data_IF_897415847033
#
_entry.id   IF_897415847033
#
_cell.length_a   1.000
_cell.length_b   1.000
_cell.length_c   1.000
_cell.angle_alpha   90.00
_cell.angle_beta   90.00
_cell.angle_gamma   90.00
#
_symmetry.space_group_name_H-M   'P 1'
#
loop_
_entity.id
_entity.type
_entity.pdbx_description
1 polymer ?
#
# COMPACT_ATOMS: atom_id res chain seq x y z
N UNK A 1 12.22 -19.22 -35.64
CA UNK A 1 13.82 -19.61 -35.59
C UNK A 1 14.77 -19.56 -36.00
N UNK A 2 15.28 -18.25 -36.94
CA UNK A 2 16.28 -17.53 -36.91
C UNK A 2 17.26 -16.61 -35.85
N UNK A 3 16.02 -15.82 -35.29
CA UNK A 3 16.73 -15.04 -33.79
C UNK A 3 17.83 -15.29 -33.52
N UNK A 4 17.76 -16.77 -32.49
CA UNK A 4 18.29 -17.58 -32.40
C UNK A 4 20.10 -17.64 -32.47
N UNK A 5 20.05 -18.01 -33.49
CA UNK A 5 21.12 -18.27 -34.26
C UNK A 5 22.49 -16.97 -34.46
N UNK A 6 21.50 -15.70 -34.52
CA UNK A 6 21.62 -14.38 -35.17
C UNK A 6 23.21 -13.89 -34.64
N UNK A 7 23.25 -13.94 -33.72
CA UNK A 7 24.04 -13.13 -32.80
C UNK A 7 25.88 -13.96 -32.89
N UNK A 8 26.59 -13.03 -33.53
CA UNK A 8 27.74 -13.53 -33.31
C UNK A 8 28.64 -14.12 -31.65
N UNK A 9 27.86 -13.30 -30.75
CA UNK A 9 28.38 -13.77 -29.40
C UNK A 9 27.19 -14.77 -28.77
N UNK A 10 26.94 -16.02 -29.59
CA UNK A 10 25.97 -16.72 -29.25
C UNK A 10 25.46 -16.92 -27.62
N UNK A 11 26.25 -17.74 -26.87
CA UNK A 11 26.04 -18.06 -25.79
C UNK A 11 25.42 -16.85 -24.64
N UNK A 12 26.22 -15.24 -25.13
CA UNK A 12 25.97 -14.32 -24.16
C UNK A 12 24.29 -14.45 -24.83
N UNK A 13 24.45 -14.02 -26.04
CA UNK A 13 22.77 -13.67 -26.22
C UNK A 13 21.48 -14.69 -25.68
N UNK A 14 22.03 -15.84 -25.97
CA UNK A 14 20.99 -16.85 -25.18
C UNK A 14 20.82 -17.29 -24.13
N UNK A 15 21.97 -16.70 -23.20
CA UNK A 15 21.89 -16.74 -21.33
C UNK A 15 20.95 -15.23 -21.15
N UNK A 16 21.38 -13.96 -21.42
CA UNK A 16 20.38 -13.30 -21.52
C UNK A 16 19.13 -13.37 -21.91
N UNK A 17 19.29 -13.81 -23.17
CA UNK A 17 17.65 -13.99 -23.12
C UNK A 17 16.57 -14.70 -22.91
N UNK A 18 17.64 -15.76 -22.05
CA UNK A 18 16.32 -16.47 -21.02
C UNK A 18 16.13 -15.81 -20.20
N UNK A 19 16.94 -15.31 -19.31
CA UNK A 19 17.01 -14.25 -18.24
C UNK A 19 15.77 -12.93 -18.29
N UNK A 20 16.04 -12.49 -19.59
CA UNK A 20 14.92 -11.46 -19.99
C UNK A 20 13.57 -11.73 -20.51
N UNK A 21 13.32 -12.98 -21.08
CA UNK A 21 12.30 -13.88 -21.42
C UNK A 21 11.36 -14.18 -19.72
N UNK A 22 12.13 -14.43 -19.06
CA UNK A 22 12.03 -15.13 -17.59
C UNK A 22 11.49 -13.91 -16.69
N UNK A 23 12.21 -12.46 -16.79
CA UNK A 23 11.71 -11.25 -16.46
C UNK A 23 10.34 -10.80 -17.02
N UNK A 24 10.16 -10.84 -17.83
CA UNK A 24 9.12 -10.48 -19.21
C UNK A 24 8.04 -11.70 -18.27
N UNK A 25 8.21 -12.73 -17.99
CA UNK A 25 7.10 -13.74 -17.39
C UNK A 25 6.78 -13.09 -16.21
N UNK A 26 7.83 -12.73 -15.33
CA UNK A 26 7.47 -12.02 -14.12
C UNK A 26 6.37 -10.69 -14.08
N UNK A 27 7.12 -9.83 -14.58
CA UNK A 27 6.41 -8.74 -14.59
C UNK A 27 4.80 -8.60 -14.90
N UNK A 28 4.99 -9.45 -16.14
CA UNK A 28 3.05 -9.11 -16.14
C UNK A 28 2.64 -10.74 -15.76
N UNK A 29 2.91 -11.50 -14.56
CA UNK A 29 2.06 -12.53 -13.77
C UNK A 29 1.93 -11.92 -12.64
N UNK A 30 3.19 -10.97 -12.06
CA UNK A 30 3.32 -10.31 -11.04
C UNK A 30 1.65 -9.22 -10.53
N UNK A 31 0.98 -9.12 -11.90
CA UNK A 31 -0.40 -8.22 -11.88
C UNK A 31 -1.00 -8.90 -11.36
N UNK A 32 -1.30 -10.32 -11.22
CA UNK A 32 -2.23 -10.90 -10.09
C UNK A 32 -2.18 -10.75 -8.89
N UNK A 33 -1.15 -10.62 -8.14
CA UNK A 33 -1.19 -10.29 -6.41
C UNK A 33 -1.45 -8.61 -6.68
N UNK A 34 -2.24 -8.03 -7.54
CA UNK A 34 -2.84 -7.00 -7.06
C UNK A 34 -1.79 -5.43 -6.62
N UNK A 35 -2.06 -4.94 -5.70
CA UNK A 35 -1.16 -3.81 -5.29
C UNK A 35 0.32 -4.52 -4.52
N UNK A 36 -0.05 -5.51 -4.10
CA UNK A 36 1.39 -5.72 -3.45
C UNK A 36 2.34 -6.55 -4.64
N UNK A 37 1.90 -6.96 -5.69
CA UNK A 37 2.43 -6.98 -6.96
C UNK A 37 3.34 -6.12 -7.55
N UNK A 38 2.29 -4.94 -7.81
CA UNK A 38 2.19 -3.75 -8.54
C UNK A 38 1.55 -2.49 -7.81
N UNK A 39 1.95 -1.10 -7.80
CA UNK A 39 1.09 -0.36 -7.32
C UNK A 39 -0.10 0.33 -8.24
N UNK A 40 0.65 -0.28 -9.36
CA UNK A 40 -0.32 0.40 -10.71
C UNK A 40 -0.42 -1.05 -11.96
N UNK A 41 -1.69 -1.11 -12.17
CA UNK A 41 -1.77 -2.12 -13.37
C UNK A 41 -1.02 -1.35 -15.07
N UNK A 42 -0.27 -2.39 -14.88
CA UNK A 42 0.82 -1.79 -16.40
C UNK A 42 0.43 -2.82 -17.91
N UNK A 43 0.32 -2.43 -18.85
CA UNK A 43 -0.04 -3.27 -19.59
C UNK A 43 1.38 -3.65 -20.76
N UNK A 44 2.47 -4.38 -20.03
CA UNK A 44 3.08 -5.16 -20.84
C UNK A 44 2.76 -6.19 -21.45
N UNK A 45 3.19 -6.41 -22.85
CA UNK A 45 2.85 -7.02 -23.81
C UNK A 45 3.89 -7.99 -24.66
N UNK A 46 4.02 -8.55 -25.08
CA UNK A 46 4.90 -9.53 -26.04
C UNK A 46 5.89 -9.01 -27.25
N UNK A 47 5.56 -7.36 -28.00
CA UNK A 47 5.99 -6.03 -28.02
C UNK A 47 6.86 -5.65 -27.35
N UNK A 48 6.68 -5.50 -25.91
CA UNK A 48 8.17 -5.01 -25.24
C UNK A 48 9.16 -6.17 -25.37
N UNK A 49 8.66 -7.33 -24.99
CA UNK A 49 9.78 -8.40 -24.96
C UNK A 49 10.39 -8.37 -26.49
N UNK A 50 10.00 -8.63 -27.67
CA UNK A 50 10.25 -8.67 -28.93
C UNK A 50 10.96 -7.60 -29.31
N UNK A 51 10.87 -6.20 -28.75
CA UNK A 51 12.07 -5.12 -29.17
C UNK A 51 13.37 -4.91 -28.26
N UNK A 52 13.04 -5.83 -26.82
CA UNK A 52 13.91 -5.85 -26.19
C UNK A 52 14.85 -7.09 -26.55
N UNK A 53 14.33 -7.92 -27.33
CA UNK A 53 15.28 -9.15 -27.81
C UNK A 53 16.03 -8.74 -28.97
N UNK A 54 15.38 -7.52 -30.01
CA UNK A 54 16.25 -6.73 -31.06
C UNK A 54 17.22 -5.84 -30.07
N UNK A 55 17.15 -5.01 -29.24
CA UNK A 55 18.35 -4.34 -28.36
C UNK A 55 19.45 -4.71 -27.87
N UNK A 56 18.98 -5.86 -27.66
CA UNK A 56 19.89 -7.13 -27.00
C UNK A 56 20.88 -7.32 -27.99
N UNK A 57 20.20 -7.88 -29.38
CA UNK A 57 21.18 -8.11 -30.24
C UNK A 57 21.52 -6.92 -30.77
N UNK A 58 21.21 -6.03 -31.13
CA UNK A 58 22.07 -4.93 -31.73
C UNK A 58 23.04 -4.57 -30.36
N UNK A 59 22.91 -4.40 -29.44
CA UNK A 59 23.39 -4.13 -28.42
C UNK A 59 25.05 -4.87 -27.96
N UNK A 60 24.68 -6.27 -27.98
CA UNK A 60 25.81 -7.33 -28.42
C UNK A 60 26.86 -7.21 -29.36
N UNK A 61 26.06 -7.27 -30.97
CA UNK A 61 27.15 -6.95 -32.12
C UNK A 61 27.70 -5.53 -31.97
N UNK A 62 27.65 -4.40 -31.26
CA UNK A 62 28.06 -3.17 -31.60
C UNK A 62 29.11 -2.81 -30.03
N UNK A 63 28.80 -3.78 -29.29
CA UNK A 63 29.84 -3.56 -27.69
C UNK A 63 30.66 -5.29 -28.06
N UNK A 64 31.86 -4.47 -27.66
CA UNK A 64 33.25 -5.56 -27.46
C UNK A 64 33.00 -6.32 -26.06
N UNK A 65 31.76 -6.08 -25.00
CA UNK A 65 31.80 -6.62 -23.97
C UNK A 65 30.32 -6.46 -23.30
N UNK A 66 30.02 -6.74 -22.22
CA UNK A 66 28.52 -6.32 -21.46
C UNK A 66 28.65 -5.33 -20.52
N UNK A 67 28.17 -4.96 -20.93
CA UNK A 67 27.97 -3.13 -20.08
C UNK A 67 26.78 -3.72 -18.82
N UNK A 68 26.39 -4.24 -17.97
CA UNK A 68 25.58 -4.46 -17.17
C UNK A 68 24.32 -3.66 -16.87
N UNK A 69 24.88 -2.47 -16.66
CA UNK A 69 24.39 -1.22 -16.56
C UNK A 69 23.37 -0.80 -17.42
N UNK A 70 24.02 -0.70 -18.53
CA UNK A 70 23.63 -0.30 -19.68
C UNK A 70 22.31 -1.67 -19.98
N UNK A 71 22.39 -2.47 -20.06
CA UNK A 71 21.38 -3.44 -20.28
C UNK A 71 20.56 -3.34 -19.33
N UNK A 72 20.81 -2.73 -17.85
CA UNK A 72 19.48 -2.93 -17.14
C UNK A 72 18.59 -1.34 -17.72
N UNK A 73 19.44 -0.50 -17.54
CA UNK A 73 19.09 0.72 -18.00
C UNK A 73 17.97 0.59 -19.11
N UNK A 74 18.62 0.17 -20.14
CA UNK A 74 17.52 -0.09 -21.87
C UNK A 74 16.21 -0.78 -21.08
N UNK A 75 16.50 -1.93 -20.32
CA UNK A 75 15.46 -2.70 -20.98
C UNK A 75 14.65 -2.05 -19.64
N UNK A 76 14.82 -1.38 -18.10
CA UNK A 76 14.65 -1.40 -16.74
C UNK A 76 13.51 0.41 -17.68
N UNK A 77 14.48 1.44 -17.81
CA UNK A 77 14.25 2.53 -17.54
C UNK A 77 13.45 3.29 -18.83
N UNK A 78 13.98 2.36 -20.17
CA UNK A 78 13.32 2.83 -21.66
C UNK A 78 12.03 2.02 -21.90
N UNK A 79 12.81 0.23 -21.97
CA UNK A 79 11.64 -0.47 -22.40
C UNK A 79 10.61 -0.82 -21.82
N UNK A 80 10.49 -1.27 -20.74
CA UNK A 80 9.07 -1.39 -19.64
C UNK A 80 9.12 -0.16 -18.62
N UNK A 81 10.34 1.12 -18.62
CA UNK A 81 10.07 2.12 -17.64
C UNK A 81 9.46 2.78 -18.32
N UNK A 82 9.40 2.86 -19.83
CA UNK A 82 7.90 3.54 -20.40
C UNK A 82 7.05 3.33 -19.99
N UNK A 83 6.46 2.33 -19.44
CA UNK A 83 4.84 1.44 -19.36
C UNK A 83 4.80 2.65 -17.95
N UNK A 84 5.79 2.47 -16.79
CA UNK A 84 5.65 2.82 -15.54
C UNK A 84 5.54 4.19 -15.04
N UNK A 85 4.70 4.04 -14.27
CA UNK A 85 4.70 5.94 -14.02
C UNK A 85 4.68 6.36 -12.41
N UNK A 86 4.57 4.75 -11.52
CA UNK A 86 4.95 5.25 -10.04
C UNK A 86 6.41 4.78 -9.94
N UNK A 87 6.93 5.21 -8.97
CA UNK A 87 8.50 5.58 -8.68
C UNK A 87 8.66 4.12 -8.24
N UNK A 88 8.02 3.33 -6.82
CA UNK A 88 8.14 2.37 -6.29
C UNK A 88 7.95 0.87 -7.42
N UNK A 89 7.32 1.47 -8.41
CA UNK A 89 7.00 0.37 -9.14
C UNK A 89 8.38 0.52 -9.97
N UNK A 90 8.61 1.31 -10.63
CA UNK A 90 9.94 1.53 -11.35
C UNK A 90 11.31 0.70 -10.54
N UNK A 91 11.82 1.31 -9.00
CA UNK A 91 12.13 0.87 -8.23
C UNK A 91 12.27 -0.91 -8.34
N UNK A 92 11.11 -1.19 -8.16
CA UNK A 92 10.76 -2.56 -8.15
C UNK A 92 11.25 -3.20 -9.72
N UNK A 93 10.77 -2.77 -10.39
CA UNK A 93 11.21 -2.81 -11.99
C UNK A 93 12.74 -3.09 -12.12
N UNK A 94 13.26 -2.25 -11.47
CA UNK A 94 15.07 -2.09 -11.94
C UNK A 94 15.53 -3.41 -10.42
N UNK A 95 15.56 -3.50 -9.72
CA UNK A 95 15.64 -4.57 -8.93
C UNK A 95 15.09 -5.76 -9.35
N UNK A 96 14.68 -6.27 -10.04
CA UNK A 96 14.42 -7.41 -10.69
C UNK A 96 15.54 -7.30 -11.72
N UNK A 97 15.65 -6.56 -12.59
CA UNK A 97 16.77 -6.36 -13.42
C UNK A 97 18.26 -6.84 -12.78
N UNK A 98 18.39 -5.90 -11.23
CA UNK A 98 19.80 -6.16 -10.95
C UNK A 98 19.42 -7.33 -10.07
N UNK A 99 18.57 -8.09 -9.92
CA UNK A 99 18.89 -9.76 -9.72
C UNK A 99 19.35 -10.38 -10.42
N UNK A 100 18.02 -10.50 -11.94
CA UNK A 100 18.16 -11.13 -12.78
C UNK A 100 18.75 -11.04 -14.02
N UNK A 101 20.37 -9.55 -14.02
CA UNK A 101 20.92 -9.22 -14.93
C UNK A 101 22.45 -9.11 -14.65
N UNK A 102 23.35 -10.03 -14.17
CA UNK A 102 24.53 -10.01 -13.29
C UNK A 102 25.55 -10.87 -13.95
N UNK A 103 26.57 -10.66 -14.12
CA UNK A 103 27.91 -10.73 -14.87
C UNK A 103 27.84 -12.57 -13.94
N UNK A 104 27.78 -13.22 -13.54
CA UNK A 104 27.85 -14.39 -12.84
C UNK A 104 26.38 -15.64 -13.65
N UNK A 105 25.97 -14.67 -14.34
CA UNK A 105 24.92 -15.32 -14.87
C UNK A 105 25.80 -16.72 -16.20
N UNK A 106 26.93 -16.62 -16.52
CA UNK A 106 27.47 -17.45 -16.98
C UNK A 106 28.15 -18.14 -16.85
N UNK A 107 28.10 -17.89 -15.27
CA UNK A 107 28.88 -19.34 -14.35
C UNK A 107 28.30 -20.49 -14.13
N UNK A 108 26.88 -20.75 -14.53
CA UNK A 108 25.16 -21.11 -14.05
C UNK A 108 25.36 -21.54 -12.64
N UNK A 109 25.80 -20.11 -11.82
CA UNK A 109 24.98 -20.29 -10.32
C UNK A 109 23.81 -18.95 -10.32
N UNK A 110 23.51 -18.63 -11.04
CA UNK A 110 22.21 -18.09 -11.07
C UNK A 110 21.05 -18.27 -10.87
N UNK A 111 20.23 -18.17 -9.92
CA UNK A 111 18.88 -18.91 -9.45
C UNK A 111 18.19 -17.71 -9.57
N UNK A 112 17.02 -17.99 -10.74
CA UNK A 112 16.18 -16.91 -11.41
C UNK A 112 15.00 -17.08 -10.18
N UNK A 113 14.94 -18.01 -9.83
CA UNK A 113 13.58 -18.40 -8.90
C UNK A 113 14.05 -19.71 -7.77
N UNK A 114 13.51 -19.82 -6.77
CA UNK A 114 14.11 -21.25 -5.98
C UNK A 114 13.83 -22.29 -6.89
N UNK A 115 14.96 -23.02 -6.64
CA UNK A 115 15.14 -24.47 -7.65
C UNK A 115 15.26 -23.88 -9.53
N UNK A 116 15.26 -23.31 -10.10
CA UNK A 116 14.69 -22.82 -11.40
C UNK A 116 16.45 -21.34 -11.48
N UNK A 117 17.22 -22.64 -12.38
CA UNK A 117 19.04 -21.63 -12.94
C UNK A 117 18.65 -21.67 -13.96
N UNK A 118 19.36 -20.67 -14.41
CA UNK A 118 19.97 -19.98 -15.76
C UNK A 118 20.16 -21.81 -16.18
N UNK A 119 19.88 -22.05 -17.57
CA UNK A 119 20.25 -22.79 -18.17
C UNK A 119 21.41 -22.81 -18.69
N UNK A 120 22.17 -23.74 -19.44
CA UNK A 120 23.75 -23.74 -20.11
C UNK A 120 22.99 -23.39 -21.39
N UNK A 121 24.15 -22.79 -22.72
CA UNK A 121 23.54 -22.59 -23.84
C UNK A 121 22.81 -24.38 -24.73
N UNK A 122 21.78 -24.04 -25.27
CA UNK A 122 20.84 -24.78 -25.46
C UNK A 122 19.91 -24.80 -26.60
N UNK A 123 19.63 -25.57 -27.50
CA UNK A 123 18.93 -24.81 -28.85
C UNK A 123 17.29 -24.85 -28.35
N UNK A 124 16.63 -24.41 -29.31
CA UNK A 124 15.52 -24.38 -29.29
C UNK A 124 14.42 -25.11 -28.57
N UNK A 125 14.74 -26.00 -29.13
CA UNK A 125 14.06 -27.34 -28.64
C UNK A 125 14.60 -27.84 -27.17
N UNK A 126 15.36 -27.46 -27.13
CA UNK A 126 16.15 -28.15 -25.31
C UNK A 126 16.07 -27.16 -24.30
N UNK A 127 15.89 -25.78 -24.78
CA UNK A 127 14.93 -24.45 -24.18
C UNK A 127 13.58 -25.03 -23.81
N UNK A 128 12.58 -25.55 -24.65
CA UNK A 128 11.27 -25.72 -24.06
C UNK A 128 11.07 -27.02 -23.18
N UNK A 129 12.30 -27.92 -23.39
CA UNK A 129 12.23 -29.51 -22.48
C UNK A 129 12.75 -28.71 -21.42
N UNK A 130 13.44 -28.03 -21.30
CA UNK A 130 14.60 -27.48 -19.76
C UNK A 130 12.79 -26.72 -18.91
N UNK A 131 12.52 -25.60 -20.00
CA UNK A 131 11.39 -25.28 -19.60
C UNK A 131 10.20 -26.36 -18.90
N UNK A 132 9.84 -27.08 -19.52
CA UNK A 132 8.93 -28.16 -19.00
C UNK A 132 9.16 -29.35 -17.94
N UNK A 133 10.70 -29.58 -18.00
CA UNK A 133 11.26 -30.40 -16.78
C UNK A 133 11.29 -29.83 -15.10
N UNK A 134 12.00 -28.32 -15.50
CA UNK A 134 12.82 -27.84 -14.51
C UNK A 134 12.01 -26.13 -13.91
N UNK A 135 10.90 -25.50 -14.64
CA UNK A 135 10.25 -24.73 -14.44
C UNK A 135 8.75 -25.31 -13.11
N UNK A 136 8.92 -24.88 -11.97
CA UNK A 136 8.26 -25.38 -10.55
C UNK A 136 6.94 -24.49 -10.61
N UNK A 137 5.90 -25.25 -10.94
CA UNK A 137 4.31 -25.05 -10.17
C UNK A 137 4.38 -23.62 -9.84
N UNK A 138 3.56 -22.47 -10.33
CA UNK A 138 2.93 -21.15 -10.13
C UNK A 138 3.12 -21.41 -8.66
N UNK A 139 3.49 -20.36 -8.17
CA UNK A 139 4.45 -19.80 -6.71
C UNK A 139 4.34 -18.17 -6.46
N UNK A 140 3.87 -17.56 -5.47
CA UNK A 140 3.98 -16.36 -5.02
C UNK A 140 5.88 -16.11 -5.00
N UNK A 141 6.33 -17.13 -4.79
CA UNK A 141 7.66 -16.64 -4.10
C UNK A 141 8.90 -16.72 -5.55
N UNK A 142 8.47 -17.33 -6.79
CA UNK A 142 9.25 -17.18 -8.03
C UNK A 142 9.07 -15.99 -8.52
N UNK A 143 7.92 -14.93 -8.27
CA UNK A 143 8.28 -13.58 -8.22
C UNK A 143 8.59 -12.93 -6.98
N UNK A 144 9.34 -13.39 -6.13
CA UNK A 144 10.06 -12.75 -5.14
C UNK A 144 8.90 -12.19 -4.22
N UNK A 145 7.81 -12.45 -4.01
CA UNK A 145 6.68 -12.19 -2.59
C UNK A 145 6.73 -13.84 -1.74
N UNK A 146 5.61 -13.50 -0.65
CA UNK A 146 6.18 -14.38 0.19
C UNK A 146 4.71 -15.15 0.20
N UNK A 147 4.81 -16.30 0.50
CA UNK A 147 3.38 -17.34 0.05
C UNK A 147 2.25 -16.75 0.56
N UNK A 148 2.12 -15.77 1.68
CA UNK A 148 0.95 -15.02 1.97
C UNK A 148 0.32 -14.54 0.79
N UNK A 149 0.94 -14.23 -0.24
CA UNK A 149 0.19 -13.36 -1.03
C UNK A 149 -1.13 -14.02 -1.74
N UNK A 150 -0.77 -15.48 -1.88
CA UNK A 150 -1.89 -16.26 -2.68
C UNK A 150 -3.04 -16.26 -2.03
N UNK A 151 -2.83 -16.14 -0.64
CA UNK A 151 -4.45 -16.46 0.35
C UNK A 151 -4.56 -15.13 0.01
N UNK A 152 -3.98 -13.71 -0.04
CA UNK A 152 -4.78 -12.51 -0.11
C UNK A 152 -5.66 -12.33 -1.44
N UNK A 153 -4.79 -13.09 -2.66
CA UNK A 153 -5.18 -13.42 -4.14
C UNK A 153 -6.37 -13.70 -4.20
N UNK A 154 -6.39 -14.78 -3.31
CA UNK A 154 -7.66 -16.32 -3.52
C UNK A 154 -9.03 -15.19 -2.85
N UNK A 155 -8.74 -14.95 -1.58
CA UNK A 155 -9.37 -14.08 -0.67
C UNK A 155 -10.25 -12.76 -1.32
N UNK A 156 -9.36 -12.03 -2.25
CA UNK A 156 -10.18 -10.93 -2.74
C UNK A 156 -10.80 -11.60 -3.70
N UNK A 157 -10.28 -12.78 -4.80
CA UNK A 157 -11.22 -13.44 -5.78
C UNK A 157 -12.60 -14.10 -5.45
N UNK A 158 -12.34 -14.53 -4.03
CA UNK A 158 -13.35 -14.91 -3.70
C UNK A 158 -15.08 -13.85 -3.08
N UNK A 159 -14.37 -13.15 -3.01
CA UNK A 159 -15.15 -11.80 -2.08
C UNK A 159 -15.36 -10.84 -3.43
N UNK A 160 -14.81 -10.54 -4.24
CA UNK A 160 -15.52 -10.48 -5.77
C UNK A 160 -16.42 -11.16 -6.13
N UNK A 161 -16.37 -12.46 -6.17
CA UNK A 161 -17.24 -13.77 -6.78
C UNK A 161 -18.46 -13.24 -5.77
N UNK A 162 -18.63 -13.55 -4.37
CA UNK A 162 -19.64 -13.07 -3.77
C UNK A 162 -19.99 -11.79 -3.91
N UNK A 163 -19.72 -10.77 -4.19
CA UNK A 163 -20.10 -9.43 -4.64
C UNK A 163 -20.83 -9.54 -6.07
N UNK A 164 -19.98 -10.05 -6.96
CA UNK A 164 -21.17 -10.04 -7.72
C UNK A 164 -22.32 -10.94 -7.84
N UNK A 165 -22.32 -12.26 -7.04
CA UNK A 165 -23.50 -13.21 -6.87
C UNK A 165 -24.86 -12.61 -6.20
N UNK A 166 -24.19 -11.60 -5.25
CA UNK A 166 -25.04 -11.26 -4.60
C UNK A 166 -26.02 -9.92 -5.52
N UNK A 167 -24.77 -9.48 -6.65
CA UNK A 167 -25.75 -8.22 -7.23
C UNK A 167 -26.58 -8.93 -8.17
N UNK A 168 -26.43 -9.96 -8.93
CA UNK A 168 -26.78 -11.21 -9.78
C UNK A 168 -28.78 -11.56 -9.09
N UNK A 169 -28.54 -11.82 -7.76
CA UNK A 169 -29.67 -12.24 -6.77
C UNK A 169 -30.94 -10.57 -7.33
N UNK A 170 -31.83 -11.19 -7.91
CA UNK A 170 -33.01 -10.46 -7.90
C UNK A 170 -33.50 -10.13 -6.71
N UNK A 171 -33.55 -8.54 -6.17
CA UNK A 171 -34.40 -8.10 -4.87
C UNK A 171 -35.42 -8.92 -4.94
N UNK A 172 -36.63 -9.55 -5.92
CA UNK A 172 -37.52 -10.41 -4.79
C UNK A 172 -37.55 -11.84 -4.68
N UNK A 173 -35.83 -12.53 -5.00
CA UNK A 173 -35.58 -13.85 -4.84
C UNK A 173 -35.39 -13.75 -2.62
N UNK A 174 -34.86 -12.88 -2.70
CA UNK A 174 -34.32 -12.54 -0.77
C UNK A 174 -35.88 -12.64 -0.14
N UNK A 175 -36.80 -12.54 -0.88
CA UNK A 175 -38.47 -13.05 -0.03
C UNK A 175 -38.34 -14.15 -0.24
N UNK A 176 -37.77 -15.23 0.43
CA UNK A 176 -38.54 -16.64 1.48
C UNK A 176 -39.65 -16.09 1.94
N UNK A 177 -40.35 -17.09 1.72
CA UNK A 177 -42.09 -17.21 2.45
C UNK A 177 -41.90 -17.03 4.40
N UNK A 178 -40.79 -15.97 4.92
CA UNK A 178 -40.84 -15.93 6.05
C UNK A 178 -40.50 -13.90 6.27
N UNK A 179 -41.27 -13.34 7.16
CA UNK A 179 -40.70 -12.23 7.51
C UNK A 179 -39.73 -11.62 6.91
N UNK A 180 -39.02 -11.35 6.58
CA UNK A 180 -37.56 -10.36 6.27
C UNK A 180 -38.13 -9.02 6.18
N UNK A 181 -37.79 -8.45 6.80
CA UNK A 181 -37.76 -6.73 7.12
C UNK A 181 -37.66 -6.14 5.36
N UNK A 182 -38.49 -5.31 4.77
CA UNK A 182 -38.13 -4.68 4.01
C UNK A 182 -37.28 -3.92 3.86
N UNK A 183 -36.56 -3.31 2.36
CA UNK A 183 -35.16 -2.63 2.14
C UNK A 183 -35.31 -1.50 2.94
N UNK A 184 -36.57 -0.78 2.85
CA UNK A 184 -36.52 0.54 3.30
C UNK A 184 -37.03 0.06 5.11
N UNK A 185 -37.12 -0.68 5.39
CA UNK A 185 -36.98 -1.05 7.30
C UNK A 185 -35.34 -0.87 7.78
N UNK A 186 -34.77 -1.90 6.96
CA UNK A 186 -33.33 -2.02 7.30
C UNK A 186 -32.78 -1.07 6.86
N UNK A 187 -33.06 -0.25 6.05
CA UNK A 187 -32.12 1.06 5.67
C UNK A 187 -32.70 2.04 7.07
N UNK A 188 -33.88 2.22 7.50
CA UNK A 188 -34.54 3.22 8.18
C UNK A 188 -33.60 2.44 9.61
N UNK A 189 -33.24 1.41 10.01
CA UNK A 189 -32.99 0.94 11.36
C UNK A 189 -30.88 1.39 11.30
N UNK A 190 -30.29 1.37 10.23
CA UNK A 190 -29.13 1.57 10.49
C UNK A 190 -28.95 2.95 10.71
N UNK A 191 -29.75 3.74 9.41
CA UNK A 191 -30.10 5.35 9.52
C UNK A 191 -30.01 5.50 11.04
N UNK A 192 -30.96 4.86 11.45
CA UNK A 192 -31.31 5.97 13.57
C UNK A 192 -30.49 5.22 13.98
N UNK A 193 -29.43 4.14 13.79
CA UNK A 193 -28.62 4.00 14.73
C UNK A 193 -27.16 4.88 14.46
N UNK A 194 -26.89 5.20 13.28
CA UNK A 194 -25.90 5.86 13.11
C UNK A 194 -26.41 7.42 13.35
N UNK A 195 -27.91 7.73 13.18
CA UNK A 195 -27.74 9.64 13.58
C UNK A 195 -27.89 9.38 14.98
N UNK A 196 -28.65 8.35 16.06
CA UNK A 196 -28.10 8.41 17.35
C UNK A 196 -26.87 8.25 17.81
N UNK A 197 -25.57 7.69 17.54
CA UNK A 197 -24.41 7.66 17.89
C UNK A 197 -23.65 8.73 17.10
N UNK A 198 -23.77 9.69 15.69
CA UNK A 198 -22.96 10.47 15.74
C UNK A 198 -22.91 11.44 16.16
N UNK A 199 -21.44 12.11 16.72
CA UNK A 199 -20.69 13.20 17.50
C UNK A 199 -21.64 14.40 16.96
N UNK A 200 -21.61 15.57 17.66
CA UNK A 200 -21.73 16.58 17.25
C UNK A 200 -20.64 17.27 16.68
N UNK A 201 -20.46 18.60 15.79
CA UNK A 201 -19.72 19.07 15.11
C UNK A 201 -18.83 19.93 16.11
N UNK A 202 -17.50 19.94 16.06
CA UNK A 202 -16.43 21.00 16.68
C UNK A 202 -16.83 22.40 16.59
N UNK A 203 -16.81 22.86 17.76
CA UNK A 203 -17.07 24.25 17.60
C UNK A 203 -15.51 25.03 17.75
N UNK A 204 -15.18 24.92 16.19
CA UNK A 204 -14.18 25.84 15.95
C UNK A 204 -13.63 27.02 16.52
N UNK A 205 -14.52 27.87 16.73
CA UNK A 205 -14.39 29.01 17.52
C UNK A 205 -13.80 29.06 18.93
N UNK A 206 -14.67 28.22 19.52
CA UNK A 206 -14.26 27.68 20.85
C UNK A 206 -12.69 27.07 21.26
N UNK A 207 -12.37 26.35 20.16
CA UNK A 207 -11.48 25.44 20.57
C UNK A 207 -9.95 26.33 19.71
N UNK A 208 -10.41 27.49 18.63
CA UNK A 208 -8.97 28.04 18.58
C UNK A 208 -9.21 28.99 19.67
N UNK A 209 -10.01 29.52 19.94
CA UNK A 209 -9.68 30.51 21.73
C UNK A 209 -9.20 29.89 22.61
N UNK A 210 -9.13 28.26 22.38
CA UNK A 210 -8.15 28.00 24.17
C UNK A 210 -7.01 28.21 24.41
N UNK A 211 -6.30 28.45 22.67
CA UNK A 211 -4.65 29.03 23.24
C UNK A 211 -4.69 30.06 21.60
N UNK A 212 -3.38 31.04 22.25
CA UNK A 212 -2.97 32.16 21.19
C UNK A 212 -1.94 31.34 20.39
N UNK A 213 -1.00 30.21 21.10
CA UNK A 213 0.07 29.66 20.60
C UNK A 213 -0.43 28.41 19.23
N UNK A 214 0.23 28.92 18.44
CA UNK A 214 0.08 28.37 16.72
C UNK A 214 1.17 27.38 16.48
N UNK A 215 1.27 26.06 17.08
CA UNK A 215 2.64 25.21 17.20
C UNK A 215 1.80 24.47 16.44
N UNK A 216 2.77 23.90 14.98
CA UNK A 216 2.71 22.86 14.20
C UNK A 216 1.15 21.78 14.64
N UNK A 217 1.40 21.30 15.54
CA UNK A 217 0.40 20.19 15.93
C UNK A 217 -1.00 20.82 16.37
N UNK A 218 -0.88 21.75 16.95
CA UNK A 218 -2.19 22.54 17.25
C UNK A 218 -2.80 22.75 15.37
N UNK A 219 -2.23 23.29 14.96
CA UNK A 219 -2.46 23.56 13.51
C UNK A 219 -2.61 22.17 12.88
N UNK A 220 -2.24 21.00 13.05
CA UNK A 220 -2.79 19.40 12.64
C UNK A 220 -3.85 19.48 12.77
N UNK A 221 -4.14 19.42 14.53
CA UNK A 221 -5.39 19.29 15.07
C UNK A 221 -6.57 20.04 14.84
N UNK A 222 -6.38 21.41 14.17
CA UNK A 222 -7.51 22.29 13.83
C UNK A 222 -8.21 21.48 12.35
N UNK A 223 -6.87 21.64 11.30
CA UNK A 223 -6.97 21.22 10.20
C UNK A 223 -7.79 19.38 10.50
N UNK A 224 -8.13 18.40 11.24
CA UNK A 224 -8.47 17.50 11.38
C UNK A 224 -9.51 17.64 12.04
N UNK A 225 -9.80 18.65 12.96
CA UNK A 225 -11.44 18.74 13.21
C UNK A 225 -12.37 19.48 12.38
N UNK A 226 -11.76 20.22 11.42
CA UNK A 226 -12.68 21.09 10.14
C UNK A 226 -13.05 19.77 9.16
N UNK A 227 -11.90 18.99 8.81
CA UNK A 227 -12.31 17.72 7.71
C UNK A 227 -13.13 16.50 8.58
N UNK A 228 -13.60 16.77 9.63
CA UNK A 228 -14.04 15.91 10.32
C UNK A 228 -15.62 16.51 10.63
N UNK A 229 -15.36 17.69 10.71
CA UNK A 229 -16.79 18.43 10.79
C UNK A 229 -17.45 18.43 9.51
N UNK A 230 -16.58 18.75 8.30
CA UNK A 230 -17.40 18.28 6.94
C UNK A 230 -17.98 17.15 6.88
N UNK A 231 -17.47 15.91 6.91
CA UNK A 231 -17.44 14.53 6.61
C UNK A 231 -18.73 14.89 8.18
N UNK A 232 -18.99 13.95 9.17
CA UNK A 232 -20.23 14.72 10.16
C UNK A 232 -21.38 14.95 9.94
N UNK A 233 -21.01 16.55 9.38
CA UNK A 233 -22.01 17.12 8.53
C UNK A 233 -22.88 16.45 7.85
N UNK A 234 -22.07 16.12 6.50
CA UNK A 234 -22.52 15.50 5.40
C UNK A 234 -23.30 14.25 5.91
N UNK A 235 -22.52 13.43 6.89
CA UNK A 235 -23.49 12.10 6.94
C UNK A 235 -25.09 12.88 7.58
N UNK A 236 -24.61 13.62 8.35
CA UNK A 236 -26.18 13.90 9.52
C UNK A 236 -27.52 14.50 8.19
N UNK A 237 -26.23 15.36 7.65
CA UNK A 237 -27.43 16.53 6.29
C UNK A 237 -27.96 14.86 5.38
N UNK A 238 -27.31 14.12 4.36
CA UNK A 238 -27.54 13.44 3.59
C UNK A 238 -28.44 11.67 4.54
N UNK A 239 -28.28 11.03 5.64
CA UNK A 239 -29.46 10.91 6.47
C UNK A 239 -30.39 11.22 6.78
N UNK A 240 -30.49 12.72 7.44
CA UNK A 240 -31.64 13.27 7.63
C UNK A 240 -32.78 13.75 6.40
N UNK A 241 -31.86 13.41 5.19
CA UNK A 241 -32.88 13.86 3.91
C UNK A 241 -33.71 12.37 3.43
N UNK A 242 -32.85 11.39 3.75
CA UNK A 242 -33.24 10.14 3.59
C UNK A 242 -34.17 9.68 4.00
N UNK A 243 -34.43 9.98 5.13
CA UNK A 243 -35.42 9.75 6.38
C UNK A 243 -36.68 10.64 6.49
N UNK A 244 -36.79 11.68 5.83
CA UNK A 244 -37.66 12.28 5.29
C UNK A 244 -38.13 12.11 3.76
N UNK A 245 -37.50 11.44 3.43
CA UNK A 245 -37.64 10.42 1.82
C UNK A 245 -38.57 9.28 2.28
N UNK A 246 -38.21 8.42 2.95
CA UNK A 246 -38.69 7.23 3.91
C UNK A 246 -40.15 7.19 4.45
N UNK A 247 -40.22 8.85 5.11
CA UNK A 247 -41.39 8.99 5.84
C UNK A 247 -42.77 9.54 4.79
N UNK A 248 -41.93 10.06 3.50
CA UNK A 248 -42.95 10.39 1.97
C UNK A 248 -43.19 11.75 2.29
N UNK A 249 -42.11 12.66 3.01
CA UNK A 249 -42.47 14.30 3.38
C UNK A 249 -41.76 14.93 2.34
N UNK A 250 -40.54 14.42 1.53
CA UNK A 250 -39.65 14.62 0.31
C UNK A 250 -40.01 13.30 -0.56
N UNK A 251 -39.97 14.07 -1.88
CA UNK A 251 -39.65 13.38 -3.06
C UNK A 251 -38.51 12.42 -3.49
N UNK A 252 -37.99 11.15 -3.39
CA UNK A 252 -37.02 10.53 -3.40
C UNK A 252 -35.86 10.76 -4.56
N UNK A 253 -34.75 11.25 -4.20
CA UNK A 253 -33.55 11.83 -4.91
C UNK A 253 -33.23 10.94 -5.38
N UNK A 254 -32.32 10.74 -6.76
CA UNK A 254 -31.33 9.98 -7.62
C UNK A 254 -30.00 9.59 -6.31
N UNK A 255 -29.76 10.66 -5.45
CA UNK A 255 -28.31 10.70 -4.50
C UNK A 255 -29.10 9.80 -3.57
N UNK A 256 -30.41 10.11 -2.78
CA UNK A 256 -31.23 9.50 -1.76
C UNK A 256 -31.21 7.43 -1.92
N UNK A 257 -31.37 7.09 -3.39
CA UNK A 257 -31.62 6.02 -3.73
C UNK A 257 -30.50 5.33 -3.65
N UNK A 258 -28.62 6.01 -4.25
CA UNK A 258 -27.45 5.64 -3.77
C UNK A 258 -27.54 5.46 -2.66
N UNK A 259 -27.73 6.20 -2.06
CA UNK A 259 -27.39 6.46 -0.49
C UNK A 259 -28.02 4.72 0.29
N UNK A 260 -29.50 4.70 -0.14
CA UNK A 260 -30.15 3.82 0.19
C UNK A 260 -30.10 2.10 -0.17
N UNK A 261 -29.16 1.88 -1.31
CA UNK A 261 -28.64 1.06 -1.53
C UNK A 261 -27.80 0.68 -1.14
N UNK A 262 -26.32 1.86 -0.98
CA UNK A 262 -25.19 1.57 -0.37
C UNK A 262 -24.82 1.19 1.28
N UNK A 263 -26.32 1.57 2.42
CA UNK A 263 -26.73 1.49 3.35
C UNK A 263 -27.91 -0.17 3.33
N UNK A 264 -28.10 -0.61 2.65
CA UNK A 264 -28.56 -1.78 2.22
C UNK A 264 -27.84 -3.19 2.66
N UNK A 265 -26.84 -2.30 1.89
CA UNK A 265 -25.39 -3.62 0.94
C UNK A 265 -24.37 -3.64 1.79
N UNK A 266 -24.36 -2.75 3.17
CA UNK A 266 -23.06 -2.69 3.89
C UNK A 266 -21.67 -2.40 3.21
N UNK A 267 -22.33 -1.16 2.67
CA UNK A 267 -20.97 0.01 1.90
C UNK A 267 -21.20 1.46 2.14
N UNK A 268 -20.24 2.14 2.12
CA UNK A 268 -19.62 3.10 2.53
C UNK A 268 -20.16 4.03 1.36
N UNK A 269 -21.33 5.48 1.41
CA UNK A 269 -22.25 5.74 0.77
C UNK A 269 -20.64 6.63 -0.09
N UNK A 270 -20.74 6.86 -1.41
CA UNK A 270 -19.82 7.35 -2.34
C UNK A 270 -19.45 9.19 -1.94
N UNK A 271 -20.56 9.95 -1.75
CA UNK A 271 -20.62 11.11 -1.03
C UNK A 271 -20.09 11.64 0.40
N UNK A 272 -19.84 10.44 1.08
CA UNK A 272 -19.25 10.03 2.15
C UNK A 272 -18.14 10.02 2.17
N UNK A 273 -17.62 8.81 0.99
CA UNK A 273 -15.62 8.46 0.58
C UNK A 273 -15.53 9.30 0.62
N UNK A 274 -15.86 10.27 -0.07
CA UNK A 274 -15.22 11.51 -1.24
C UNK A 274 -14.97 12.55 -0.06
N UNK A 275 -15.12 12.36 1.29
CA UNK A 275 -14.82 13.71 2.07
C UNK A 275 -14.13 13.09 3.29
N UNK A 276 -14.09 11.67 3.05
CA UNK A 276 -13.41 10.78 4.23
C UNK A 276 -12.31 10.01 4.00
N UNK A 277 -11.07 9.41 4.86
CA UNK A 277 -10.41 9.14 4.52
C UNK A 277 -10.23 7.78 3.51
N UNK A 278 -9.43 7.38 2.72
CA UNK A 278 -9.20 6.31 2.33
C UNK A 278 -10.05 4.96 2.88
N UNK A 279 -10.29 3.99 2.81
CA UNK A 279 -11.10 3.01 3.31
C UNK A 279 -11.42 1.73 2.67
N UNK A 280 -10.82 0.18 2.72
CA UNK A 280 -11.60 -0.74 2.36
C UNK A 280 -12.74 -1.60 3.51
N UNK A 281 -12.76 -0.57 4.59
CA UNK A 281 -14.08 -1.68 5.20
C UNK A 281 -15.19 -1.33 5.30
N UNK A 282 -16.31 -2.48 5.24
CA UNK A 282 -17.83 -2.44 5.39
C UNK A 282 -18.61 -1.07 5.96
N UNK A 283 -19.41 -0.24 5.64
CA UNK A 283 -20.25 0.72 6.79
C UNK A 283 -20.36 0.19 7.89
N UNK A 284 -20.35 -0.99 8.70
CA UNK A 284 -20.20 -1.33 10.10
C UNK A 284 -18.90 -0.75 10.97
N UNK A 285 -17.98 -1.79 9.81
CA UNK A 285 -16.93 -1.46 10.56
C UNK A 285 -16.34 0.00 10.50
N UNK A 286 -16.24 0.37 9.18
CA UNK A 286 -16.07 1.98 8.49
C UNK A 286 -16.56 3.24 9.96
N UNK A 287 -17.84 2.92 9.66
CA UNK A 287 -18.45 3.46 11.17
C UNK A 287 -18.21 3.59 12.68
N UNK A 288 -17.64 2.26 12.65
CA UNK A 288 -17.27 2.37 13.94
C UNK A 288 -15.82 3.00 14.55
N UNK A 289 -14.72 3.08 13.37
CA UNK A 289 -13.84 3.82 12.96
C UNK A 289 -14.31 5.49 13.36
N UNK A 290 -14.87 5.81 12.50
CA UNK A 290 -15.15 7.38 12.69
C UNK A 290 -15.39 7.65 13.74
N UNK A 291 -16.28 6.97 14.94
CA UNK A 291 -16.96 7.05 16.13
C UNK A 291 -15.19 6.65 16.91
N UNK A 292 -14.30 6.04 16.94
CA UNK A 292 -13.29 5.63 17.56
C UNK A 292 -11.83 6.95 17.04
N UNK A 293 -12.17 7.54 15.63
CA UNK A 293 -11.49 8.78 15.39
C UNK A 293 -11.88 10.16 16.07
N UNK A 294 -13.35 10.29 16.50
CA UNK A 294 -13.71 11.21 16.89
C UNK A 294 -13.51 11.72 18.50
N UNK A 295 -13.60 9.95 19.16
CA UNK A 295 -12.67 10.16 20.40
C UNK A 295 -11.54 10.53 20.58
N UNK A 296 -10.64 10.14 20.06
CA UNK A 296 -9.11 10.48 19.64
C UNK A 296 -8.80 12.23 20.02
N UNK A 297 -9.78 12.66 18.40
CA UNK A 297 -9.76 14.14 18.41
C UNK A 297 -10.26 15.10 19.69
N UNK A 298 -11.49 14.43 20.10
CA UNK A 298 -12.28 14.99 21.50
C UNK A 298 -11.01 14.86 22.58
N UNK A 299 -10.08 14.01 22.79
CA UNK A 299 -9.21 13.98 23.27
C UNK A 299 -7.95 15.30 23.39
N UNK A 300 -7.72 15.04 22.21
CA UNK A 300 -6.75 16.21 21.48
C UNK A 300 -7.02 17.79 21.87
N UNK A 301 -8.28 17.90 21.46
CA UNK A 301 -9.27 19.16 21.54
C UNK A 301 -9.58 19.63 23.01
N UNK A 302 -9.30 18.91 23.80
CA UNK A 302 -9.36 19.50 24.78
C UNK A 302 -7.95 20.10 25.91
N UNK A 303 -7.48 19.36 26.02
CA UNK A 303 -5.83 20.38 25.89
C UNK A 303 -4.70 20.83 24.88
N UNK A 304 -5.54 20.84 23.95
CA UNK A 304 -4.38 20.70 22.58
C UNK A 304 -3.08 20.71 22.87
N UNK A 305 -2.90 19.43 23.43
CA UNK A 305 -1.63 19.00 24.04
C UNK A 305 -1.57 18.04 22.88
N UNK A 306 -0.14 17.95 22.46
CA UNK A 306 0.10 16.10 21.96
C UNK A 306 0.46 14.96 22.71
N UNK A 307 -0.50 14.11 22.40
CA UNK A 307 -0.53 12.97 22.66
C UNK A 307 0.74 12.51 22.91
N UNK A 308 0.57 11.76 24.11
CA UNK A 308 1.44 10.38 24.38
C UNK A 308 1.97 9.78 23.38
N UNK A 309 1.30 8.85 22.81
CA UNK A 309 1.05 8.17 20.95
C UNK A 309 0.02 8.42 20.72
N UNK A 310 0.47 8.87 19.03
CA UNK A 310 -0.59 9.33 18.18
C UNK A 310 -1.17 8.36 17.49
N UNK A 311 -1.88 8.08 17.18
CA UNK A 311 -2.53 6.80 16.41
C UNK A 311 -2.51 7.45 15.27
N UNK A 312 -1.75 7.31 14.35
CA UNK A 312 -1.08 7.69 13.13
C UNK A 312 -2.32 7.49 12.19
N UNK A 313 -2.61 6.25 12.15
CA UNK A 313 -4.28 5.79 10.97
C UNK A 313 -5.25 6.23 11.10
N UNK A 314 -5.51 7.23 11.80
CA UNK A 314 -6.56 8.01 12.22
C UNK A 314 -7.13 9.47 12.26
N UNK A 315 -5.81 9.98 11.88
CA UNK A 315 -5.84 11.29 11.19
C UNK A 315 -6.17 11.02 9.67
N UNK A 316 -7.39 12.15 9.16
CA UNK A 316 -7.26 12.39 7.91
C UNK A 316 -5.94 12.40 6.84
N UNK A 317 -5.28 13.50 7.04
CA UNK A 317 -3.65 13.59 6.97
C UNK A 317 -3.00 13.62 7.71
N UNK A 318 -2.09 11.95 7.46
CA UNK A 318 -0.62 11.36 8.40
C UNK A 318 0.54 12.06 7.92
N UNK A 319 0.44 12.67 6.72
CA UNK A 319 1.68 13.08 5.82
C UNK A 319 1.69 15.12 6.63
N UNK A 320 0.50 15.32 6.95
CA UNK A 320 0.65 16.65 7.99
C UNK A 320 0.79 16.95 9.00
N UNK A 321 0.75 15.54 9.87
CA UNK A 321 1.38 15.25 11.21
C UNK A 321 3.16 14.86 10.79
N UNK A 322 3.50 13.95 10.11
CA UNK A 322 4.86 13.74 10.15
C UNK A 322 5.47 14.86 9.71
N UNK A 323 5.05 15.98 9.07
CA UNK A 323 5.46 17.52 8.26
C UNK A 323 5.57 18.19 9.58
N UNK A 324 4.71 17.95 10.65
CA UNK A 324 4.44 18.87 12.02
C UNK A 324 5.42 18.81 12.92
N UNK A 325 5.69 17.26 13.19
CA UNK A 325 6.66 16.50 13.59
C UNK A 325 8.00 17.45 13.22
N UNK A 326 8.13 17.04 11.95
CA UNK A 326 9.64 17.76 11.45
C UNK A 326 9.37 19.37 11.56
N UNK A 327 8.95 20.39 11.33
CA UNK A 327 8.85 21.72 12.01
C UNK A 327 9.06 21.68 13.00
N UNK A 328 8.25 21.06 14.14
CA UNK A 328 8.83 21.60 15.24
C UNK A 328 9.82 20.95 15.74
N UNK A 329 10.51 19.91 15.30
CA UNK A 329 11.63 20.01 15.65
C UNK A 329 12.73 20.64 14.86
N UNK A 330 12.84 20.84 14.17
CA UNK A 330 13.51 22.14 13.49
C UNK A 330 13.79 23.52 13.99
N UNK A 331 12.53 23.87 14.60
CA UNK A 331 12.29 25.10 15.11
C UNK A 331 12.89 24.81 16.43
N UNK A 332 12.78 23.81 17.29
CA UNK A 332 13.39 23.31 18.80
C UNK A 332 15.14 23.39 18.51
N UNK A 333 15.54 23.08 17.29
CA UNK A 333 17.11 23.01 17.63
C UNK A 333 17.69 24.14 16.10
N UNK A 334 16.97 25.30 15.89
CA UNK A 334 17.00 25.79 15.19
C UNK A 334 17.75 25.01 13.32
N UNK A 335 17.58 24.07 13.13
CA UNK A 335 17.50 23.18 12.13
C UNK A 335 17.00 24.01 10.51
N UNK A 336 17.55 24.24 9.50
CA UNK A 336 16.79 23.96 8.27
C UNK A 336 16.11 23.46 7.84
N UNK A 337 14.62 23.24 7.38
CA UNK A 337 13.61 22.26 7.37
C UNK A 337 14.16 21.44 6.09
N UNK A 338 14.57 22.01 4.95
CA UNK A 338 15.00 21.80 3.64
C UNK A 338 16.07 20.91 3.61
N UNK A 339 16.82 20.52 4.72
CA UNK A 339 17.91 19.50 5.32
C UNK A 339 17.42 18.94 6.25
N UNK A 340 16.61 18.68 5.89
CA UNK A 340 16.05 17.31 7.36
C UNK A 340 15.24 16.08 6.73
N UNK A 341 15.25 15.04 7.16
CA UNK A 341 14.69 13.87 6.74
C UNK A 341 14.24 13.21 7.80
N UNK A 342 12.70 12.62 8.11
CA UNK A 342 12.30 11.68 9.26
C UNK A 342 13.37 10.47 9.05
N UNK A 343 13.59 10.04 10.65
CA UNK A 343 14.11 8.97 10.67
C UNK A 343 13.15 8.62 11.93
N UNK A 344 13.01 7.16 11.98
CA UNK A 344 12.47 6.43 12.49
C UNK A 344 12.84 4.99 13.36
N UNK A 345 12.81 4.98 14.56
CA UNK A 345 13.05 4.51 15.53
C UNK A 345 11.63 2.97 16.26
N UNK A 346 11.70 2.07 15.54
CA UNK A 346 10.54 1.32 16.35
C UNK A 346 11.26 0.52 17.73
N UNK A 347 10.02 0.97 18.41
CA UNK A 347 10.31 0.23 19.95
C UNK A 347 10.17 -0.86 20.50
N UNK A 348 9.95 -1.49 21.20
CA UNK A 348 9.29 -2.85 21.90
C UNK A 348 8.30 -2.86 22.47
N UNK A 349 7.93 -1.47 22.46
CA UNK A 349 6.31 -1.74 23.82
C UNK A 349 5.64 -1.32 22.56
N UNK A 350 3.96 -1.52 22.97
CA UNK A 350 2.91 -1.26 22.49
C UNK A 350 2.20 -0.06 23.37
N UNK A 351 1.03 0.82 22.50
CA UNK A 351 0.50 1.76 22.88
C UNK A 351 0.29 1.87 24.78
N UNK A 352 -0.11 0.86 25.22
CA UNK A 352 -0.74 0.43 26.61
C UNK A 352 0.37 0.90 28.19
N UNK A 353 1.79 0.44 27.02
CA UNK A 353 3.08 0.77 28.12
C UNK A 353 3.53 2.33 27.94
N UNK A 354 2.88 2.68 27.43
CA UNK A 354 3.88 4.33 27.48
C UNK A 354 2.56 5.10 28.24
N UNK A 355 3.68 5.82 29.51
CA UNK A 355 2.73 6.71 29.90
C UNK A 355 3.70 8.55 30.00
N UNK A 356 4.65 8.04 28.98
CA UNK A 356 5.49 9.45 28.70
C UNK A 356 5.51 9.55 27.00
N UNK A 357 5.42 11.33 27.05
CA UNK A 357 5.61 12.08 25.31
C UNK A 357 6.58 11.71 25.17
N UNK A 358 7.35 11.42 23.84
CA UNK A 358 8.30 11.29 23.40
C UNK A 358 9.31 12.44 23.31
N UNK A 359 10.67 12.42 23.64
CA UNK A 359 11.36 13.54 24.91
C UNK A 359 11.74 14.29 22.88
N UNK A 360 11.82 13.66 22.08
CA UNK A 360 12.09 14.23 20.75
C UNK A 360 11.30 14.07 19.53
N UNK A 361 10.39 14.46 18.88
CA UNK A 361 9.76 13.99 18.23
C UNK A 361 8.33 13.80 18.42
N UNK A 362 7.93 12.41 17.99
CA UNK A 362 6.25 11.88 18.43
C UNK A 362 6.48 10.45 18.31
N UNK A 363 5.25 9.77 19.47
CA UNK A 363 5.28 8.17 19.27
C UNK A 363 4.30 7.89 18.10
N UNK A 364 4.04 7.45 17.29
CA UNK A 364 3.17 6.90 16.55
C UNK A 364 2.49 5.65 16.51
N UNK A 365 1.61 5.29 16.36
CA UNK A 365 0.99 3.39 16.74
C UNK A 365 0.22 3.58 15.41
N UNK A 366 -0.62 2.06 15.30
CA UNK A 366 -1.85 1.70 14.37
C UNK A 366 -1.01 1.63 12.94
N UNK A 367 0.47 1.10 13.01
CA UNK A 367 0.62 0.73 11.90
C UNK A 367 0.79 -0.86 11.60
N UNK A 368 0.47 -1.27 10.00
CA UNK A 368 0.69 -2.86 10.08
C UNK A 368 1.77 -2.87 8.99
N UNK A 369 2.48 -4.45 8.87
CA UNK A 369 3.69 -4.37 7.74
C UNK A 369 2.91 -5.49 7.08
N UNK A 370 3.18 -5.34 5.61
CA UNK A 370 2.33 -6.12 4.50
C UNK A 370 4.38 -7.06 3.88
N UNK A 371 4.14 -7.98 3.50
CA UNK A 371 4.87 -8.92 2.91
C UNK A 371 6.16 -9.25 3.64
N UNK A 372 6.37 -8.69 4.58
CA UNK A 372 7.32 -9.11 5.84
C UNK A 372 6.73 -9.38 7.30
N UNK A 373 7.58 -8.63 8.47
CA UNK A 373 7.43 -8.82 10.00
C UNK A 373 8.20 -8.12 10.49
N UNK A 374 8.43 -7.32 11.75
CA UNK A 374 8.79 -6.86 12.21
C UNK A 374 9.54 -7.62 13.62
N UNK A 375 10.60 -7.63 13.78
CA UNK A 375 11.34 -8.74 14.91
C UNK A 375 11.88 -7.65 16.02
N UNK A 376 10.23 -7.41 17.20
CA UNK A 376 10.87 -7.16 17.77
C UNK A 376 12.08 -6.78 19.22
N UNK A 377 12.78 -8.26 19.27
CA UNK A 377 13.80 -8.68 20.06
C UNK A 377 14.79 -8.34 19.12
N UNK A 378 15.16 -8.46 17.93
CA UNK A 378 15.96 -7.83 17.07
C UNK A 378 16.26 -6.43 16.47
N UNK A 379 14.79 -6.22 16.52
CA UNK A 379 14.75 -4.69 16.01
C UNK A 379 15.37 -4.52 14.36
N UNK A 380 14.15 -4.97 13.41
CA UNK A 380 14.69 -5.58 12.44
C UNK A 380 13.85 -6.47 11.57
N UNK A 381 13.17 -5.85 10.41
CA UNK A 381 12.81 -6.60 9.16
C UNK A 381 13.26 -8.05 9.03
N UNK A 382 12.36 -8.90 9.53
CA UNK A 382 12.08 -10.59 9.18
C UNK A 382 11.19 -11.04 8.76
N UNK A 383 11.09 -12.53 7.63
CA UNK A 383 10.59 -12.87 6.94
C UNK A 383 8.71 -13.30 7.70
N UNK A 384 8.10 -12.90 7.01
CA UNK A 384 6.16 -12.95 7.72
C UNK A 384 6.08 -14.31 7.87
N UNK A 385 5.62 -14.53 8.64
CA UNK A 385 4.92 -16.31 9.77
C UNK A 385 3.64 -16.57 8.00
N UNK A 386 3.10 -17.56 8.01
CA UNK A 386 2.37 -18.23 7.22
C UNK A 386 1.13 -18.32 7.96
N UNK A 387 -0.03 -17.38 7.29
CA UNK A 387 -1.94 -17.26 7.43
C UNK A 387 -1.72 -15.72 8.64
N UNK A 388 -0.07 -14.85 8.73
CA UNK A 388 0.12 -13.81 9.05
C UNK A 388 0.32 -12.71 8.06
N UNK A 389 -1.04 -12.01 7.50
CA UNK A 389 -0.68 -11.36 6.45
C UNK A 389 -0.24 -9.61 6.76
N UNK A 390 -0.76 -9.63 7.37
CA UNK A 390 -0.51 -7.63 8.11
C UNK A 390 -0.19 -8.07 9.62
N UNK A 391 1.10 -8.21 9.75
CA UNK A 391 1.38 -8.16 11.52
C UNK A 391 1.30 -6.80 12.08
N UNK A 392 0.99 -6.51 13.44
CA UNK A 392 1.30 -5.09 13.47
C UNK A 392 2.24 -4.77 14.50
N UNK A 393 2.91 -3.71 13.92
CA UNK A 393 4.25 -3.23 14.34
C UNK A 393 4.16 -2.49 15.41
N UNK A 394 4.97 -2.56 16.46
CA UNK A 394 5.19 -1.96 17.88
C UNK A 394 4.96 -0.15 17.45
N UNK A 395 4.94 0.13 18.92
CA UNK A 395 5.01 1.61 18.68
C UNK A 395 6.02 2.58 18.01
N UNK A 396 6.53 3.20 17.19
CA UNK A 396 7.21 3.98 16.24
C UNK A 396 7.59 5.23 16.97
N UNK A 397 8.75 5.81 17.27
CA UNK A 397 9.46 6.86 17.78
C UNK A 397 9.55 7.54 15.82
N UNK A 398 8.83 8.62 15.93
CA UNK A 398 9.04 9.32 14.92
C UNK A 398 9.77 10.65 15.03
N UNK A 399 11.06 10.64 14.51
CA UNK A 399 12.07 12.04 15.30
C UNK A 399 12.65 12.52 13.37
N UNK A 400 12.87 13.86 13.64
CA UNK A 400 13.94 14.20 12.45
C UNK A 400 15.29 14.46 12.37
N UNK A 401 15.99 14.14 11.43
CA UNK A 401 17.25 15.07 11.52
C UNK A 401 17.94 15.08 10.13
N UNK A 402 19.15 15.92 10.54
CA UNK A 402 19.77 16.34 9.49
C UNK A 402 20.48 15.22 8.68
N UNK A 403 20.26 15.68 7.31
CA UNK A 403 20.51 14.86 5.96
C UNK A 403 22.52 14.05 6.44
N UNK A 404 23.00 14.38 6.64
CA UNK A 404 24.10 14.26 7.03
C UNK A 404 24.47 13.43 8.40
N UNK A 405 23.42 13.22 9.05
CA UNK A 405 23.15 12.40 10.23
C UNK A 405 22.29 11.20 10.13
N UNK A 406 21.80 11.07 9.00
CA UNK A 406 20.55 10.07 8.29
C UNK A 406 21.77 8.80 8.49
N UNK A 407 21.63 7.71 9.13
CA UNK A 407 21.67 6.11 8.97
C UNK A 407 21.38 5.71 7.90
N UNK A 408 22.78 5.34 6.96
CA UNK A 408 21.80 4.39 5.18
C UNK A 408 22.57 2.93 5.54
N UNK A 409 23.17 2.65 6.17
CA UNK A 409 23.67 1.27 5.84
C UNK A 409 22.67 0.12 6.53
N UNK A 410 22.64 -0.93 6.45
CA UNK A 410 21.54 -2.02 6.42
C UNK A 410 20.28 -1.40 6.51
N UNK A 411 19.80 -0.47 5.74
CA UNK A 411 18.13 0.12 6.02
C UNK A 411 17.56 -0.51 4.98
N UNK A 412 16.23 -0.63 4.53
CA UNK A 412 15.51 -0.32 3.84
C UNK A 412 14.03 0.62 3.81
N UNK A 413 14.51 1.23 2.83
CA UNK A 413 13.58 2.76 2.75
C UNK A 413 12.33 1.72 2.07
N UNK A 414 11.07 1.59 2.95
CA UNK A 414 10.10 0.70 3.65
C UNK A 414 8.48 2.27 3.16
N UNK A 415 8.08 2.10 1.49
CA UNK A 415 6.88 3.09 1.91
C UNK A 415 5.84 2.46 2.94
N UNK A 416 4.99 3.88 3.47
CA UNK A 416 3.86 3.86 4.29
C UNK A 416 2.83 4.27 3.04
N UNK A 417 1.66 3.56 3.03
CA UNK A 417 0.53 4.20 2.28
C UNK A 417 -0.92 3.84 3.47
N UNK A 418 -1.81 4.57 3.40
CA UNK A 418 -3.02 4.20 4.23
C UNK A 418 -3.69 3.24 4.10
N UNK A 419 -3.62 2.47 2.89
CA UNK A 419 -4.60 1.04 2.62
C UNK A 419 -3.79 0.45 1.88
N UNK A 420 -4.36 -1.05 1.62
CA UNK A 420 -3.80 -1.75 0.73
C UNK A 420 -3.57 -1.43 -0.36
N UNK A 421 -4.65 -0.57 -0.65
CA UNK A 421 -4.68 -0.08 -2.57
C UNK A 421 -3.81 0.61 -2.81
N UNK A 422 -2.84 1.11 -1.89
CA UNK A 422 -1.43 1.35 -2.33
C UNK A 422 -1.76 2.77 -3.33
N UNK A 423 -0.29 3.13 -4.12
CA UNK A 423 -0.74 4.22 -5.30
C UNK A 423 -0.82 5.40 -4.67
N UNK A 424 -1.87 6.07 -4.78
CA UNK A 424 -2.62 7.03 -4.62
C UNK A 424 -2.41 7.59 -3.38
N UNK A 425 -2.51 6.29 -2.30
CA UNK A 425 -2.18 6.30 -0.99
C UNK A 425 -1.14 6.51 -0.48
N UNK A 426 -0.38 6.63 -0.93
CA UNK A 426 1.17 6.77 -0.43
C UNK A 426 1.00 8.13 0.39
N UNK A 427 1.72 7.95 1.73
CA UNK A 427 2.17 9.11 2.45
C UNK A 427 3.22 9.37 2.82
N UNK A 428 4.23 8.56 3.18
CA UNK A 428 5.67 8.73 3.55
C UNK A 428 6.51 7.46 3.11
N UNK A 429 7.74 7.32 3.14
CA UNK A 429 8.79 6.84 3.47
C UNK A 429 9.58 6.55 4.70
N UNK A 430 9.84 5.06 5.47
CA UNK A 430 10.68 4.98 6.51
C UNK A 430 11.43 4.05 6.56
N UNK A 431 12.94 4.57 6.90
CA UNK A 431 13.86 4.16 7.07
C UNK A 431 14.11 3.10 8.06
N UNK A 432 13.90 1.44 7.80
CA UNK A 432 13.96 0.54 8.67
C UNK A 432 14.94 -0.26 8.26
N UNK A 433 15.53 -0.61 9.99
CA UNK A 433 16.72 -1.75 9.79
C UNK A 433 16.17 -2.94 9.52
N UNK A 434 17.18 -3.78 8.51
CA UNK A 434 17.03 -4.80 7.81
C UNK A 434 18.75 -5.61 8.62
N UNK A 435 18.80 -7.05 8.26
CA UNK A 435 20.17 -7.95 8.30
C UNK A 435 20.22 -8.11 6.56
N UNK A 436 18.96 -8.45 5.95
CA UNK A 436 19.28 -8.57 4.10
C UNK A 436 19.43 -8.06 3.47
N UNK A 437 19.79 -7.71 2.10
CA UNK A 437 19.84 -6.96 1.14
C UNK A 437 18.47 -5.98 0.98
N UNK A 438 18.82 -4.99 0.79
CA UNK A 438 17.10 -4.59 0.88
C UNK A 438 16.31 -4.73 -0.74
N UNK A 439 16.96 -5.34 -1.67
CA UNK A 439 16.64 -5.98 -3.04
C UNK A 439 15.13 -7.47 -2.64
N UNK A 440 15.48 -7.84 -2.08
CA UNK A 440 14.70 -9.00 -1.21
C UNK A 440 13.36 -8.45 -0.50
N UNK A 441 13.89 -6.97 0.09
CA UNK A 441 12.00 -6.64 0.38
C UNK A 441 11.41 -5.70 -0.38
N UNK A 442 12.41 -5.40 -1.57
CA UNK A 442 11.51 -4.41 -2.90
C UNK A 442 11.10 -5.90 -3.29
N UNK A 443 11.26 -6.78 -3.85
CA UNK A 443 10.33 -7.88 -4.66
C UNK A 443 9.71 -8.53 -3.51
N UNK A 444 9.59 -8.66 -2.35
CA UNK A 444 8.83 -9.19 -1.44
C UNK A 444 7.63 -8.12 -1.74
N UNK A 445 7.63 -6.88 -1.82
CA UNK A 445 6.86 -6.11 -1.86
C UNK A 445 6.16 -5.69 -0.51
N UNK A 446 7.85 -5.53 0.40
CA UNK A 446 7.41 -4.75 1.47
C UNK A 446 6.69 -3.30 1.81
N UNK A 447 5.64 -3.34 2.62
CA UNK A 447 5.05 -2.26 2.48
C UNK A 447 4.36 -1.75 3.97
N UNK A 448 4.54 -0.41 5.01
CA UNK A 448 3.39 0.23 5.95
C UNK A 448 2.79 0.02 5.52
N UNK A 449 1.43 -0.04 6.01
CA UNK A 449 0.11 0.52 5.95
C UNK A 449 -0.64 0.97 7.67
N UNK A 450 -1.70 1.88 6.97
CA UNK A 450 -2.21 2.30 8.05
C UNK A 450 -3.52 1.54 8.45
N UNK A 451 -4.02 1.16 7.26
CA UNK A 451 -5.44 0.41 7.53
C UNK A 451 -5.00 -0.94 6.69
N UNK A 452 -5.95 -2.01 7.19
CA UNK A 452 -5.57 -3.25 6.89
C UNK A 452 -6.95 -3.94 5.89
#
# INVERSE_FOLDING_TARGET
MDILDQCSREQEFKTILFSLCYFHACVAERRKFGPQGWNRKYPFNTGDLTISVNVLYNYLEANSQVLWEDLRYLFGEIMYGGHITDDWDRRLCRTYLEEYMQPNQFDRKLALAPGFVVPSNLDYQGYHGYVDEMLPHESPVHYGLHPNAEIEFLTVTSDNLFHTLLELQSPDSVMGEGASQTVEEKVKTILDEVLEKLPEEYNMSDITSKTAERSPYILVCFQECERMNTLIYEIRRSLKELDLGLKGELAISSEMEQIQSALFFDNVPDTWTKLAYPSTYSLAQWYNDVLLRCRELDSWTQDLALPTVVWLSGLFNPQSFLTAVMQSLARKNEWPLDKMNLTVDVTKKFKEEFNQPAREGAYVYGLYMEGARWDTQGGVITEARLKELTPSMPVISVRAVPNDRQETRNIYECPLYKTKLRGTTYVWTFSLKTRERPAKWVLAGVALLLSV
#
